data_IF_170927474737
#
_entry.id   IF_170927474737
#
_cell.length_a   1.000
_cell.length_b   1.000
_cell.length_c   1.000
_cell.angle_alpha   90.00
_cell.angle_beta   90.00
_cell.angle_gamma   90.00
#
_symmetry.space_group_name_H-M   'P 1'
#
loop_
_entity.id
_entity.type
_entity.pdbx_description
1 polymer ?
#
# COMPACT_ATOMS: atom_id res chain seq x y z
N UNK A 1 -63.07 15.79 6.57
CA UNK A 1 -62.25 15.77 5.62
C UNK A 1 -61.27 16.41 6.63
N UNK A 2 -60.99 17.54 7.08
CA UNK A 2 -60.20 17.90 8.17
C UNK A 2 -59.08 16.88 8.99
N UNK A 3 -59.87 15.30 8.92
CA UNK A 3 -58.90 14.34 9.58
C UNK A 3 -58.16 13.70 8.38
N UNK A 4 -58.82 13.82 7.39
CA UNK A 4 -57.70 13.26 6.19
C UNK A 4 -56.47 14.05 5.95
N UNK A 5 -56.62 15.03 5.72
CA UNK A 5 -55.45 16.04 5.90
C UNK A 5 -54.60 15.90 6.34
N UNK A 6 -54.88 15.85 7.68
CA UNK A 6 -53.86 15.82 8.99
C UNK A 6 -53.50 14.57 8.54
N UNK A 7 -53.80 13.13 8.73
CA UNK A 7 -53.63 11.51 7.51
C UNK A 7 -52.59 12.30 6.62
N UNK A 8 -52.69 12.57 5.66
CA UNK A 8 -51.80 12.61 4.59
C UNK A 8 -50.73 13.91 4.67
N UNK A 9 -50.45 14.72 5.81
CA UNK A 9 -49.59 15.23 5.95
C UNK A 9 -48.74 15.02 6.87
N UNK A 10 -49.16 13.58 8.00
CA UNK A 10 -48.48 13.12 8.89
C UNK A 10 -47.38 12.25 8.23
N UNK A 11 -48.51 11.62 6.76
CA UNK A 11 -47.21 10.51 6.41
C UNK A 11 -46.38 11.35 4.87
N UNK A 12 -46.78 12.24 4.71
CA UNK A 12 -45.98 12.90 4.21
C UNK A 12 -44.63 13.20 4.77
N UNK A 13 -44.37 13.53 6.23
CA UNK A 13 -43.37 13.96 7.14
C UNK A 13 -42.99 12.74 7.33
N UNK A 14 -43.48 11.72 7.49
CA UNK A 14 -42.87 10.18 7.74
C UNK A 14 -42.20 9.72 6.47
N UNK A 15 -42.50 10.25 4.99
CA UNK A 15 -41.72 9.56 3.55
C UNK A 15 -40.64 10.37 3.80
N UNK A 16 -39.91 11.80 4.18
CA UNK A 16 -38.62 12.17 4.42
C UNK A 16 -37.68 11.87 4.87
N UNK A 17 -38.22 10.80 6.60
CA UNK A 17 -37.66 10.06 7.34
C UNK A 17 -36.82 8.79 6.98
N UNK A 18 -35.40 9.12 6.10
CA UNK A 18 -34.72 8.10 5.94
C UNK A 18 -33.58 8.27 7.01
N UNK A 19 -33.21 6.76 7.28
CA UNK A 19 -31.90 6.66 7.96
C UNK A 19 -30.62 6.85 7.35
N UNK A 20 -29.80 7.88 7.50
CA UNK A 20 -28.63 8.36 6.91
C UNK A 20 -27.19 7.30 7.00
N UNK A 21 -26.94 7.09 7.55
CA UNK A 21 -26.07 6.25 8.67
C UNK A 21 -26.51 5.00 8.65
N UNK A 22 -26.98 4.26 8.03
CA UNK A 22 -27.51 3.05 7.93
C UNK A 22 -26.16 2.04 7.11
N UNK A 23 -26.13 2.49 5.90
CA UNK A 23 -25.00 1.99 4.87
C UNK A 23 -23.99 2.48 5.45
N UNK A 24 -23.38 3.62 6.29
CA UNK A 24 -22.27 4.13 6.58
C UNK A 24 -21.57 3.59 7.49
N UNK A 25 -20.70 1.89 7.67
CA UNK A 25 -20.36 1.63 8.29
C UNK A 25 -18.60 1.47 8.11
N UNK A 26 -18.25 2.46 9.34
CA UNK A 26 -16.62 2.64 9.44
C UNK A 26 -15.69 1.03 9.43
N UNK A 27 -15.06 0.95 8.42
CA UNK A 27 -13.93 -0.37 9.28
C UNK A 27 -13.56 -0.49 10.61
N UNK A 28 -13.56 -1.39 11.18
CA UNK A 28 -12.88 -1.37 13.00
C UNK A 28 -11.75 -1.79 12.86
N UNK A 29 -10.90 -1.50 13.48
CA UNK A 29 -9.46 -1.86 13.99
C UNK A 29 -8.65 -1.52 12.92
N UNK A 30 -8.84 -0.82 11.70
CA UNK A 30 -8.07 -0.79 10.69
C UNK A 30 -7.86 0.83 10.41
N UNK A 31 -6.71 1.18 10.06
CA UNK A 31 -6.06 2.60 10.04
C UNK A 31 -6.79 3.21 8.42
N UNK A 32 -7.58 3.98 8.26
CA UNK A 32 -7.90 4.66 6.94
C UNK A 32 -7.15 6.33 6.68
N UNK A 33 -6.93 5.86 5.42
CA UNK A 33 -6.50 7.28 5.15
C UNK A 33 -7.32 8.50 5.10
N UNK A 34 -8.68 8.52 5.79
CA UNK A 34 -9.21 9.48 6.64
C UNK A 34 -9.29 9.69 8.00
N UNK A 35 -8.36 8.73 8.63
CA UNK A 35 -8.66 8.77 9.86
C UNK A 35 -7.43 8.35 10.64
N UNK A 36 -6.27 9.01 9.42
CA UNK A 36 -4.54 8.31 9.70
C UNK A 36 -4.16 9.32 8.75
N UNK A 37 -2.84 9.97 9.71
CA UNK A 37 -2.14 10.32 10.72
C UNK A 37 -3.14 11.40 11.49
N UNK A 38 -3.44 11.92 12.74
CA UNK A 38 -4.04 12.78 13.10
C UNK A 38 -3.61 13.58 14.73
N UNK A 39 -2.65 12.76 15.27
CA UNK A 39 -1.90 12.73 15.90
C UNK A 39 -0.30 13.01 15.56
N UNK A 40 0.79 13.47 16.83
CA UNK A 40 2.06 13.31 16.99
C UNK A 40 2.14 12.00 17.09
N UNK A 41 1.67 11.17 17.53
CA UNK A 41 2.14 9.74 17.47
C UNK A 41 1.90 8.80 16.20
N UNK A 42 0.85 9.40 15.38
CA UNK A 42 0.48 8.94 14.13
C UNK A 42 1.41 9.40 13.37
N UNK A 43 1.98 10.90 13.67
CA UNK A 43 2.90 10.73 12.82
C UNK A 43 4.15 10.50 12.83
N UNK A 44 4.36 9.91 14.13
CA UNK A 44 5.47 9.03 14.17
C UNK A 44 5.38 7.47 14.18
N UNK A 45 4.41 7.13 13.96
CA UNK A 45 3.71 5.24 13.59
C UNK A 45 3.51 5.72 11.83
N UNK A 46 3.83 6.37 11.27
CA UNK A 46 3.50 6.67 9.68
C UNK A 46 4.61 6.67 9.44
N UNK A 47 6.09 8.13 10.10
CA UNK A 47 7.41 7.73 9.44
C UNK A 47 7.78 6.61 9.89
N UNK A 48 7.98 5.71 10.86
CA UNK A 48 8.00 4.30 11.47
C UNK A 48 7.68 3.33 10.26
N UNK A 49 6.55 3.30 9.70
CA UNK A 49 6.16 2.20 8.30
C UNK A 49 6.98 2.84 6.99
N UNK A 50 7.43 4.07 6.96
CA UNK A 50 8.28 4.50 6.18
C UNK A 50 9.26 3.29 6.42
N UNK A 51 10.03 3.81 7.36
CA UNK A 51 11.39 2.88 7.63
C UNK A 51 11.17 1.54 7.33
N UNK A 52 10.01 0.97 8.00
CA UNK A 52 9.95 -0.77 8.14
C UNK A 52 9.46 -1.58 6.62
N UNK A 53 9.34 -0.49 5.29
CA UNK A 53 9.54 -0.55 4.28
C UNK A 53 10.89 -1.10 3.85
N UNK A 54 11.65 -0.28 4.19
CA UNK A 54 13.42 -0.95 3.71
C UNK A 54 13.86 -2.26 4.82
N UNK A 55 12.91 -2.90 5.47
CA UNK A 55 12.94 -3.89 6.05
C UNK A 55 12.76 -4.82 5.27
N UNK A 56 11.64 -4.84 4.39
CA UNK A 56 11.02 -5.44 3.44
C UNK A 56 11.97 -6.34 2.84
N UNK A 57 11.96 -7.10 2.40
CA UNK A 57 13.36 -8.60 2.05
C UNK A 57 12.87 -8.32 0.58
N UNK A 58 11.62 -7.80 -0.45
CA UNK A 58 11.79 -7.39 -1.79
C UNK A 58 12.85 -5.64 -1.65
N UNK A 59 12.53 -5.10 -0.93
CA UNK A 59 13.53 -3.86 -0.75
C UNK A 59 15.02 -4.42 -1.30
N UNK A 60 16.00 -5.12 -1.11
CA UNK A 60 17.16 -5.54 -1.49
C UNK A 60 16.80 -6.90 -2.27
N UNK A 61 16.04 -7.57 -2.40
CA UNK A 61 16.05 -8.52 -3.43
C UNK A 61 16.33 -8.08 -4.86
N UNK A 62 16.03 -7.06 -5.49
CA UNK A 62 16.13 -6.75 -6.66
C UNK A 62 17.23 -5.45 -6.98
N UNK A 63 17.91 -4.94 -5.87
CA UNK A 63 18.87 -3.83 -6.23
C UNK A 63 20.35 -3.98 -6.07
N UNK A 64 20.39 -4.81 -4.99
CA UNK A 64 22.02 -5.02 -4.64
C UNK A 64 22.45 -5.97 -5.39
N UNK A 65 22.07 -7.52 -4.87
CA UNK A 65 22.16 -8.63 -5.95
C UNK A 65 22.41 -8.38 -7.63
N UNK A 66 21.34 -7.92 -8.19
CA UNK A 66 21.80 -7.81 -9.11
C UNK A 66 22.14 -6.47 -10.02
N UNK A 67 22.47 -5.19 -9.44
CA UNK A 67 23.03 -4.29 -10.00
C UNK A 67 24.91 -5.23 -9.84
N UNK A 68 25.06 -5.33 -8.99
CA UNK A 68 26.69 -5.89 -8.93
C UNK A 68 27.13 -6.99 -9.33
N UNK A 69 25.70 -7.74 -9.66
CA UNK A 69 25.80 -9.46 -10.44
C UNK A 69 26.54 -8.36 -12.00
N UNK A 70 25.06 -7.85 -12.42
CA UNK A 70 25.64 -7.13 -13.61
C UNK A 70 26.84 -6.53 -14.05
N UNK A 71 27.44 -5.95 -13.15
CA UNK A 71 28.32 -5.08 -13.31
C UNK A 71 30.04 -5.95 -13.13
N UNK A 72 29.49 -7.48 -12.71
CA UNK A 72 30.64 -8.30 -12.63
C UNK A 72 31.61 -8.25 -11.45
N UNK A 73 30.85 -6.75 -10.52
CA UNK A 73 31.22 -7.82 -9.22
C UNK A 73 31.07 -8.23 -8.01
N UNK A 74 30.20 -9.38 -8.67
CA UNK A 74 29.35 -10.41 -7.99
C UNK A 74 28.81 -11.23 -8.86
N UNK A 75 28.31 -12.75 -8.35
CA UNK A 75 27.92 -13.92 -9.26
C UNK A 75 26.61 -14.31 -8.54
N UNK A 76 25.88 -14.81 -8.98
CA UNK A 76 24.45 -15.23 -8.50
C UNK A 76 24.40 -16.24 -7.13
N UNK A 77 25.86 -16.85 -6.63
CA UNK A 77 26.05 -18.08 -5.86
C UNK A 77 27.10 -19.20 -6.45
N UNK A 78 27.44 -19.95 -5.22
CA UNK A 78 28.45 -20.67 -5.14
C UNK A 78 28.08 -21.90 -6.53
N UNK A 79 27.05 -22.36 -6.04
CA UNK A 79 26.61 -23.42 -7.05
C UNK A 79 26.18 -23.00 -8.45
N UNK A 80 26.16 -24.01 -9.35
CA UNK A 80 25.38 -24.04 -10.64
C UNK A 80 23.91 -23.63 -10.70
N UNK A 81 23.51 -23.84 -9.75
CA UNK A 81 22.20 -24.25 -9.91
C UNK A 81 21.16 -23.29 -8.41
N UNK A 82 22.10 -22.28 -7.71
CA UNK A 82 22.20 -21.13 -6.68
C UNK A 82 21.48 -20.53 -7.65
N UNK A 83 19.67 -19.75 -7.56
CA UNK A 83 19.13 -18.78 -8.28
C UNK A 83 18.78 -18.83 -9.74
N UNK A 84 19.23 -20.23 -10.25
CA UNK A 84 19.05 -19.91 -11.41
C UNK A 84 18.23 -19.83 -12.34
N UNK A 85 16.87 -19.69 -12.19
CA UNK A 85 15.38 -19.44 -12.65
C UNK A 85 15.47 -17.86 -12.10
N UNK A 86 15.96 -17.15 -11.05
CA UNK A 86 15.60 -15.74 -10.85
C UNK A 86 17.04 -14.86 -10.63
N UNK A 87 17.74 -15.21 -10.85
CA UNK A 87 18.95 -14.46 -10.88
C UNK A 87 20.05 -14.77 -11.84
N UNK A 88 20.14 -15.99 -12.28
CA UNK A 88 21.12 -16.42 -13.73
C UNK A 88 20.57 -15.74 -15.04
N UNK A 89 19.75 -15.37 -15.08
CA UNK A 89 19.30 -14.71 -16.28
C UNK A 89 19.76 -13.26 -16.53
N UNK A 90 20.42 -12.81 -14.99
CA UNK A 90 20.90 -11.26 -14.88
C UNK A 90 22.35 -11.54 -15.34
N UNK A 91 23.01 -12.45 -14.57
CA UNK A 91 24.35 -13.21 -14.57
C UNK A 91 24.82 -13.33 -16.24
N UNK A 92 24.10 -13.72 -16.73
CA UNK A 92 24.25 -14.03 -17.99
C UNK A 92 23.55 -13.44 -19.18
N UNK A 93 23.17 -11.95 -18.75
CA UNK A 93 22.25 -10.96 -20.06
C UNK A 93 20.80 -11.50 -20.88
N UNK A 94 20.71 -12.55 -19.87
CA UNK A 94 19.32 -12.99 -21.09
C UNK A 94 18.26 -12.97 -20.07
N UNK A 95 17.71 -12.31 -19.29
CA UNK A 95 16.45 -11.89 -18.42
C UNK A 95 15.71 -11.32 -19.69
N UNK A 96 14.53 -11.59 -19.46
CA UNK A 96 13.07 -11.07 -19.86
C UNK A 96 12.61 -9.87 -19.15
N UNK A 97 11.35 -9.30 -19.79
CA UNK A 97 10.49 -8.01 -19.20
C UNK A 97 9.81 -8.42 -18.07
N UNK A 98 9.25 -9.85 -17.80
CA UNK A 98 8.76 -10.67 -16.93
C UNK A 98 9.92 -11.76 -16.11
N UNK A 99 11.04 -11.15 -15.94
CA UNK A 99 12.11 -11.61 -15.16
C UNK A 99 11.42 -12.30 -13.64
N UNK A 100 11.17 -13.07 -13.26
CA UNK A 100 10.46 -13.21 -12.14
C UNK A 100 11.61 -12.36 -10.57
N UNK A 101 11.01 -11.62 -10.38
CA UNK A 101 12.02 -11.00 -8.69
C UNK A 101 11.49 -9.26 -9.55
N UNK A 102 11.90 -8.78 -10.65
CA UNK A 102 11.53 -7.50 -11.12
C UNK A 102 10.28 -6.80 -10.24
N UNK A 103 8.85 -7.68 -10.91
CA UNK A 103 7.86 -7.38 -10.31
C UNK A 103 7.84 -6.88 -8.49
N UNK A 104 8.04 -7.67 -8.34
CA UNK A 104 8.21 -7.62 -6.25
C UNK A 104 9.11 -6.32 -5.98
N UNK A 105 10.39 -6.41 -6.72
CA UNK A 105 11.34 -5.50 -6.31
C UNK A 105 10.73 -4.20 -6.54
N UNK A 106 10.14 -3.68 -7.51
CA UNK A 106 9.34 -2.15 -8.41
C UNK A 106 8.58 -2.16 -7.29
N UNK A 107 7.53 -3.06 -6.65
CA UNK A 107 6.51 -2.85 -6.09
C UNK A 107 6.29 -2.24 -4.69
N UNK A 108 8.16 -2.86 -4.76
CA UNK A 108 8.21 -2.40 -2.82
C UNK A 108 8.85 -1.43 -2.73
N UNK A 109 9.65 -0.85 -4.17
CA UNK A 109 9.93 0.22 -4.19
C UNK A 109 8.62 1.32 -3.73
N UNK A 110 8.09 1.20 -4.53
CA UNK A 110 6.58 2.29 -4.87
C UNK A 110 5.85 1.76 -3.65
N UNK A 111 5.85 0.90 -2.67
CA UNK A 111 5.41 0.65 -1.54
C UNK A 111 5.79 1.96 -0.95
N UNK A 112 7.33 2.03 -0.52
CA UNK A 112 8.24 2.76 0.08
C UNK A 112 7.85 4.40 -0.22
N UNK A 113 8.15 4.60 -1.27
CA UNK A 113 7.42 5.66 -2.03
C UNK A 113 6.15 6.14 -1.28
N UNK A 114 4.70 5.57 -1.51
CA UNK A 114 3.92 5.46 -1.43
C UNK A 114 3.35 5.78 0.14
N UNK A 115 4.37 5.08 0.89
CA UNK A 115 4.45 5.57 2.82
C UNK A 115 4.69 6.94 2.95
N UNK A 116 6.31 7.08 2.35
CA UNK A 116 6.62 8.66 2.69
C UNK A 116 5.65 9.32 2.06
N UNK A 117 4.60 9.61 0.85
CA UNK A 117 3.95 10.24 0.50
C UNK A 117 3.52 10.51 1.24
N UNK A 118 2.52 9.76 2.07
CA UNK A 118 1.37 10.06 3.35
C UNK A 118 2.10 10.96 4.52
N UNK A 119 3.45 10.87 4.63
CA UNK A 119 3.99 11.50 5.90
C UNK A 119 4.31 13.09 5.30
N UNK A 120 4.58 13.24 4.15
CA UNK A 120 4.82 14.81 3.35
C UNK A 120 3.36 15.11 3.43
N UNK A 121 2.41 14.82 3.00
CA UNK A 121 1.35 15.24 2.39
C UNK A 121 0.44 15.04 4.00
N UNK A 122 0.57 14.15 4.66
CA UNK A 122 -0.70 14.52 5.72
C UNK A 122 -0.50 15.23 7.21
N UNK A 123 1.13 14.66 7.76
CA UNK A 123 1.75 15.44 8.82
C UNK A 123 2.23 16.37 8.43
N UNK A 124 1.38 17.93 9.38
CA UNK A 124 2.01 19.42 9.23
C UNK A 124 3.30 19.17 9.87
N UNK A 125 3.96 20.34 9.33
CA UNK A 125 5.42 20.49 9.93
C UNK A 125 5.52 21.55 10.99
#
# INVERSE_FOLDING_TARGET
MKTLKYFSILALILSISSCKDFLDIKPQGELTQEAFPTSAADAQLATNAVYASLRNWHYHSGGFPILDIMSDDAHKGSNPNDGLSTVGPYDNFTHTPTQDGLDRWWATLYEGIKRANVVTEKVPL
#
